data_IF_288346902725
#
_entry.id   IF_288346902725
#
_cell.length_a   1.000
_cell.length_b   1.000
_cell.length_c   1.000
_cell.angle_alpha   90.00
_cell.angle_beta   90.00
_cell.angle_gamma   90.00
#
_symmetry.space_group_name_H-M   'P 1'
#
loop_
_entity.id
_entity.type
_entity.pdbx_description
1 polymer ?
#
# COMPACT_ATOMS: atom_id res chain seq x y z
N UNK A 1 -13.25 -9.52 17.01
CA UNK A 1 -12.48 -10.26 15.58
C UNK A 1 -10.94 -9.98 15.80
N UNK A 2 -10.27 -11.34 15.16
CA UNK A 2 -8.53 -10.93 15.68
C UNK A 2 -8.25 -10.21 13.84
N UNK A 3 -8.06 -9.39 15.08
CA UNK A 3 -7.03 -8.19 13.66
C UNK A 3 -6.13 -9.02 12.49
N UNK A 4 -6.80 -8.66 11.10
CA UNK A 4 -5.58 -8.76 10.30
C UNK A 4 -4.30 -8.80 10.42
N UNK A 5 -3.97 -7.85 10.66
CA UNK A 5 -2.39 -7.08 11.33
C UNK A 5 -2.33 -6.40 12.87
N UNK A 6 -1.37 -7.21 13.18
CA UNK A 6 -1.25 -6.49 14.88
C UNK A 6 0.17 -6.28 14.71
N UNK A 7 0.82 -4.77 15.27
CA UNK A 7 2.08 -4.42 15.62
C UNK A 7 1.77 -3.83 17.41
N UNK A 8 3.27 -5.02 18.20
CA UNK A 8 2.94 -4.36 19.23
C UNK A 8 4.50 -4.02 19.52
N UNK A 9 5.21 -2.55 19.89
CA UNK A 9 5.98 -2.02 20.63
C UNK A 9 7.00 -2.49 19.19
N UNK A 10 6.49 -2.14 17.79
CA UNK A 10 7.63 -2.36 16.70
C UNK A 10 8.49 -0.99 16.76
N UNK A 11 9.42 -1.02 16.88
CA UNK A 11 10.66 -0.05 16.84
C UNK A 11 11.82 -0.76 15.58
N UNK A 12 12.26 0.41 15.27
CA UNK A 12 13.62 0.06 13.79
C UNK A 12 14.36 1.10 14.04
N UNK A 13 15.98 0.44 14.11
CA UNK A 13 16.95 2.02 14.37
C UNK A 13 17.59 1.47 12.76
N UNK A 14 18.41 2.30 12.58
CA UNK A 14 19.23 2.05 11.23
C UNK A 14 20.83 3.06 12.14
N UNK A 15 22.03 2.10 12.41
CA UNK A 15 22.89 2.50 13.55
C UNK A 15 22.13 3.59 14.40
N UNK A 16 22.07 5.09 14.87
CA UNK A 16 22.18 5.80 15.71
C UNK A 16 20.89 6.69 15.57
N UNK A 17 19.91 6.32 14.30
CA UNK A 17 18.90 6.35 13.89
C UNK A 17 17.56 6.05 13.88
N UNK A 18 16.71 6.36 15.10
CA UNK A 18 15.99 5.68 15.12
C UNK A 18 14.42 6.45 13.93
N UNK A 19 14.15 5.23 13.47
CA UNK A 19 13.17 5.44 12.64
C UNK A 19 11.64 4.94 12.74
N UNK A 20 11.41 3.94 13.55
CA UNK A 20 10.16 3.93 13.83
C UNK A 20 10.54 3.39 15.52
N UNK A 21 9.62 4.00 16.32
CA UNK A 21 9.52 3.96 17.75
C UNK A 21 7.97 3.46 18.52
N UNK A 22 8.50 2.68 18.45
CA UNK A 22 6.96 2.05 19.81
C UNK A 22 6.13 2.05 19.06
N UNK A 23 5.84 1.67 18.12
CA UNK A 23 4.56 1.09 17.20
C UNK A 23 3.85 0.42 17.51
N UNK A 24 2.53 0.71 17.70
CA UNK A 24 0.82 -0.13 18.20
C UNK A 24 0.06 0.24 17.17
N UNK A 25 0.06 -0.73 16.39
CA UNK A 25 -1.66 -0.33 15.31
C UNK A 25 -1.73 -1.73 15.12
N UNK A 26 -3.47 -1.76 15.06
CA UNK A 26 -4.02 -2.79 14.60
C UNK A 26 -5.24 -2.54 13.76
N UNK A 27 -5.12 -3.79 12.55
CA UNK A 27 -6.00 -3.19 11.60
C UNK A 27 -6.56 -4.04 11.25
N UNK A 28 -7.95 -4.12 11.18
CA UNK A 28 -8.71 -5.43 11.01
C UNK A 28 -9.08 -5.64 9.59
N UNK A 29 -10.20 -6.96 9.53
CA UNK A 29 -10.27 -7.19 7.79
C UNK A 29 -11.29 -6.39 7.11
N UNK A 30 -11.15 -6.23 5.88
CA UNK A 30 -12.37 -5.40 5.29
C UNK A 30 -12.20 -4.12 5.38
N UNK A 31 -10.93 -3.52 5.98
CA UNK A 31 -10.65 -2.14 6.13
C UNK A 31 -9.95 -1.65 5.27
N UNK A 32 -9.87 -0.61 4.27
CA UNK A 32 -9.05 0.70 3.80
C UNK A 32 -8.43 1.77 4.49
N UNK A 33 -7.35 1.28 4.90
CA UNK A 33 -6.20 2.35 5.93
C UNK A 33 -5.64 3.04 5.14
N UNK A 34 -5.56 4.31 5.71
CA UNK A 34 -4.49 5.52 5.30
C UNK A 34 -3.72 5.44 6.10
N UNK A 35 -1.97 5.33 5.36
CA UNK A 35 -1.34 5.75 6.69
C UNK A 35 -0.77 7.20 5.85
N UNK A 36 -0.59 8.22 6.50
CA UNK A 36 -0.29 9.70 6.08
C UNK A 36 0.91 10.49 7.52
N UNK A 37 1.77 10.97 6.44
CA UNK A 37 2.88 11.23 7.52
C UNK A 37 4.00 12.04 6.36
N UNK A 38 4.82 13.36 7.10
CA UNK A 38 5.83 14.08 6.08
C UNK A 38 6.72 12.90 5.88
N UNK A 39 7.50 13.33 4.75
CA UNK A 39 8.20 13.09 4.02
C UNK A 39 9.66 12.36 5.25
N UNK A 40 10.15 11.23 5.52
CA UNK A 40 10.64 10.62 6.50
C UNK A 40 10.21 10.00 7.71
N UNK A 41 8.89 10.39 7.95
CA UNK A 41 8.41 10.09 9.13
C UNK A 41 8.24 8.51 9.33
N UNK A 42 8.50 7.56 8.71
CA UNK A 42 8.47 6.11 8.90
C UNK A 42 8.04 5.64 8.48
N UNK A 43 6.82 5.80 7.01
CA UNK A 43 5.91 5.32 6.54
C UNK A 43 6.51 3.91 5.65
N UNK A 44 7.20 4.14 4.65
CA UNK A 44 7.61 2.84 3.66
C UNK A 44 8.74 1.88 4.96
N UNK A 45 9.36 2.57 5.93
CA UNK A 45 9.92 1.57 6.92
C UNK A 45 8.53 0.72 7.53
N UNK A 46 7.65 1.44 8.06
CA UNK A 46 6.71 0.69 8.46
C UNK A 46 6.23 -0.38 7.76
N UNK A 47 5.80 0.11 6.02
CA UNK A 47 5.15 -0.70 5.22
C UNK A 47 6.09 -1.96 5.00
N UNK A 48 7.63 -1.76 5.28
CA UNK A 48 8.72 -2.83 4.61
C UNK A 48 8.81 -4.05 6.31
N UNK A 49 8.43 -3.66 6.76
CA UNK A 49 8.52 -4.42 8.15
C UNK A 49 6.84 -5.43 8.28
N UNK A 50 6.03 -4.54 8.19
CA UNK A 50 4.84 -5.64 7.66
C UNK A 50 4.82 -6.36 6.66
N UNK A 51 5.65 -6.56 5.27
CA UNK A 51 5.44 -7.39 4.24
C UNK A 51 6.69 -8.33 4.36
N UNK A 52 7.63 -8.14 5.66
CA UNK A 52 8.86 -9.11 5.93
C UNK A 52 9.94 -8.46 4.73
N UNK A 53 10.16 -7.24 4.26
CA UNK A 53 11.25 -6.78 3.34
C UNK A 53 12.29 -6.52 3.99
N UNK A 54 11.69 -6.35 5.22
CA UNK A 54 12.85 -5.49 6.47
C UNK A 54 12.25 -5.56 8.23
N UNK A 55 13.35 -6.51 8.81
CA UNK A 55 13.59 -6.79 10.01
C UNK A 55 12.80 -5.81 10.73
N UNK A 56 12.17 -5.47 12.04
CA UNK A 56 12.36 -4.61 13.12
C UNK A 56 13.42 -4.82 13.77
N UNK A 57 13.54 -4.29 14.65
CA UNK A 57 14.69 -3.92 15.88
C UNK A 57 14.52 -4.65 17.01
N UNK A 58 12.74 -4.10 17.57
CA UNK A 58 11.96 -4.41 18.64
C UNK A 58 10.61 -4.37 18.32
N UNK A 59 9.76 -5.25 19.54
CA UNK A 59 8.32 -5.58 19.32
C UNK A 59 8.07 -6.59 18.09
N UNK A 60 6.79 -7.03 18.05
CA UNK A 60 6.43 -8.39 17.12
C UNK A 60 5.31 -7.62 16.10
N UNK A 61 5.73 -7.89 14.83
CA UNK A 61 4.63 -8.14 13.80
C UNK A 61 3.62 -9.06 13.77
N UNK A 62 2.81 -9.61 13.09
CA UNK A 62 1.84 -10.11 12.77
C UNK A 62 0.71 -10.32 11.97
N UNK A 63 0.52 -10.89 10.91
CA UNK A 63 -0.54 -11.03 9.62
C UNK A 63 -0.94 -12.06 9.99
N UNK A 64 -2.78 -11.68 10.65
CA UNK A 64 -3.33 -12.88 10.79
C UNK A 64 -2.79 -14.08 11.60
N UNK A 65 -2.15 -13.45 12.82
CA UNK A 65 -1.49 -14.18 13.72
C UNK A 65 -0.25 -14.99 13.46
N UNK A 66 0.48 -15.06 12.24
CA UNK A 66 1.77 -15.22 11.87
C UNK A 66 2.38 -14.38 11.52
N UNK A 67 3.57 -14.21 12.36
CA UNK A 67 4.74 -13.24 11.91
C UNK A 67 5.34 -13.45 10.38
N UNK A 68 5.73 -12.02 9.93
CA UNK A 68 5.94 -12.00 8.57
C UNK A 68 6.93 -12.63 8.09
N UNK A 69 6.68 -13.85 7.05
CA UNK A 69 7.81 -14.99 6.72
C UNK A 69 7.25 -15.09 5.69
N UNK A 70 7.80 -16.62 4.75
CA UNK A 70 7.05 -17.19 3.21
C UNK A 70 5.86 -17.19 2.84
N UNK A 71 5.39 -17.89 4.34
CA UNK A 71 4.18 -18.21 4.62
C UNK A 71 2.94 -16.50 4.27
N UNK A 72 3.17 -15.69 5.02
CA UNK A 72 2.80 -14.58 4.63
C UNK A 72 2.85 -13.81 3.79
N UNK A 73 3.81 -13.96 2.76
CA UNK A 73 4.25 -13.11 1.41
C UNK A 73 3.23 -14.33 0.48
N UNK A 74 2.71 -15.66 1.03
CA UNK A 74 2.10 -16.09 -0.54
C UNK A 74 0.21 -15.19 -0.10
N UNK A 75 -0.24 -14.54 0.97
CA UNK A 75 -1.04 -13.48 0.69
C UNK A 75 -1.30 -11.97 1.20
N UNK A 76 -0.13 -11.87 1.37
CA UNK A 76 0.37 -10.58 1.30
C UNK A 76 0.89 -10.08 0.10
N UNK A 77 0.13 -8.76 -0.53
CA UNK A 77 0.12 -8.00 -1.96
C UNK A 77 1.46 -6.95 -1.41
N UNK A 78 2.54 -6.66 -2.21
CA UNK A 78 3.23 -5.21 -1.31
C UNK A 78 3.09 -4.60 -3.05
N UNK A 79 2.85 -3.44 -2.87
CA UNK A 79 3.47 -2.78 -3.70
C UNK A 79 4.38 -1.12 -3.87
N UNK A 80 5.57 -1.73 -4.14
CA UNK A 80 7.02 -0.51 -3.11
C UNK A 80 6.77 0.50 -3.78
N UNK A 81 6.87 1.89 -3.12
CA UNK A 81 7.09 3.35 -3.69
C UNK A 81 8.08 3.63 -5.15
N UNK A 82 9.08 2.32 -5.20
CA UNK A 82 10.04 2.61 -6.28
C UNK A 82 9.71 1.63 -7.80
N UNK A 83 9.55 1.58 -8.93
CA UNK A 83 9.55 0.55 -9.55
C UNK A 83 10.14 -0.85 -9.51
N UNK A 84 9.87 -1.58 -9.61
CA UNK A 84 10.80 -3.01 -9.29
C UNK A 84 10.55 -3.61 -10.52
N UNK A 85 9.69 -3.21 -11.90
CA UNK A 85 9.73 -4.22 -13.08
C UNK A 85 10.94 -4.34 -13.75
N UNK A 86 11.50 -5.63 -14.30
CA UNK A 86 12.61 -5.73 -14.99
C UNK A 86 12.31 -5.33 -16.52
N UNK A 87 12.96 -3.89 -16.49
CA UNK A 87 12.95 -3.50 -17.82
C UNK A 87 13.44 -4.21 -19.54
N UNK A 88 14.11 -5.37 -19.31
CA UNK A 88 14.11 -6.21 -20.07
C UNK A 88 13.07 -7.39 -20.59
N UNK A 89 12.26 -7.75 -19.64
CA UNK A 89 10.56 -8.44 -20.00
C UNK A 89 9.93 -7.99 -20.57
N UNK A 90 9.17 -8.43 -21.39
CA UNK A 90 7.89 -7.77 -22.29
C UNK A 90 7.07 -8.18 -20.66
N UNK A 91 5.80 -7.18 -21.01
CA UNK A 91 4.31 -7.05 -20.34
C UNK A 91 3.99 -8.58 -19.93
N UNK A 92 3.66 -9.62 -21.14
CA UNK A 92 3.40 -10.99 -21.41
C UNK A 92 4.45 -11.86 -20.41
N UNK A 93 5.75 -11.72 -20.42
CA UNK A 93 6.40 -12.46 -19.70
C UNK A 93 6.88 -12.02 -17.95
N UNK A 94 6.27 -10.61 -17.59
CA UNK A 94 6.33 -10.13 -16.58
C UNK A 94 4.75 -10.92 -16.12
N UNK A 95 3.70 -11.01 -16.62
CA UNK A 95 2.53 -11.34 -16.30
C UNK A 95 2.52 -13.04 -15.91
N UNK A 96 3.34 -13.31 -16.71
CA UNK A 96 3.43 -14.83 -16.45
C UNK A 96 4.62 -15.63 -15.45
N UNK A 97 5.33 -14.51 -15.48
CA UNK A 97 6.51 -14.73 -14.04
C UNK A 97 5.65 -14.61 -12.88
N UNK A 98 4.97 -13.63 -12.91
CA UNK A 98 4.44 -13.38 -11.25
C UNK A 98 2.79 -14.70 -11.28
N UNK A 99 2.28 -14.85 -12.10
CA UNK A 99 1.50 -16.10 -11.80
C UNK A 99 2.07 -17.70 -11.67
N UNK A 100 3.79 -17.88 -12.03
CA UNK A 100 4.50 -18.90 -11.54
C UNK A 100 4.75 -18.23 -10.30
N UNK A 101 5.13 -17.06 -9.44
CA UNK A 101 5.56 -17.30 -8.32
C UNK A 101 4.76 -17.29 -7.50
N UNK A 102 3.05 -16.70 -7.65
CA UNK A 102 2.75 -16.59 -6.82
C UNK A 102 0.41 -17.43 -7.35
N UNK A 103 0.90 -18.46 -6.10
CA UNK A 103 -0.47 -18.90 -6.29
C UNK A 103 -2.01 -18.23 -6.69
N UNK A 104 -1.95 -17.01 -5.70
CA UNK A 104 -2.85 -16.34 -5.74
C UNK A 104 -3.09 -15.90 -6.84
N UNK A 105 -2.19 -15.47 -7.70
CA UNK A 105 -2.72 -14.63 -9.14
C UNK A 105 -3.09 -14.84 -9.89
N UNK A 106 -4.18 -14.46 -10.13
CA UNK A 106 -4.74 -14.78 -11.80
C UNK A 106 -4.17 -13.78 -12.96
N UNK A 107 -3.76 -14.23 -13.62
CA UNK A 107 -3.57 -13.94 -14.96
C UNK A 107 -4.95 -13.53 -15.55
N UNK A 108 -5.80 -13.73 -15.64
CA UNK A 108 -7.44 -13.00 -16.84
C UNK A 108 -8.01 -11.79 -15.90
N UNK A 109 -7.35 -11.62 -14.49
CA UNK A 109 -7.80 -10.26 -14.01
C UNK A 109 -6.59 -9.20 -14.59
N UNK A 110 -5.31 -9.79 -14.64
CA UNK A 110 -4.42 -9.08 -14.95
C UNK A 110 -4.36 -8.34 -16.10
N UNK A 111 -4.76 -9.37 -16.89
CA UNK A 111 -5.04 -9.05 -18.59
C UNK A 111 -6.55 -8.33 -18.74
N UNK A 112 -7.58 -8.34 -17.83
CA UNK A 112 -8.52 -7.62 -17.79
C UNK A 112 -8.46 -6.34 -17.70
N UNK A 113 -7.63 -6.12 -16.65
CA UNK A 113 -7.06 -4.70 -16.00
C UNK A 113 -6.38 -4.22 -17.21
N UNK A 114 -5.45 -4.79 -17.52
CA UNK A 114 -4.61 -4.59 -18.73
C UNK A 114 -4.86 -4.26 -20.43
N UNK A 115 -5.69 -4.37 -20.88
CA UNK A 115 -6.48 -4.42 -22.07
C UNK A 115 -6.83 -2.86 -21.83
N UNK A 116 -7.48 -2.19 -20.79
CA UNK A 116 -7.87 -0.83 -20.88
C UNK A 116 -6.82 -0.18 -21.07
N UNK A 117 -5.56 -0.39 -21.24
CA UNK A 117 -4.62 0.13 -21.24
C UNK A 117 -3.93 0.50 -23.16
N UNK A 118 -4.97 -0.47 -23.73
CA UNK A 118 -5.11 -0.96 -25.28
C UNK A 118 -2.91 -0.28 -25.30
N UNK A 119 -1.91 -1.18 -24.75
CA UNK A 119 -0.63 -1.49 -25.36
C UNK A 119 -0.64 -3.06 -25.35
N UNK A 120 0.11 -3.31 -26.38
CA UNK A 120 0.33 -4.74 -26.69
C UNK A 120 1.31 -5.42 -26.08
N UNK A 121 0.88 -6.43 -25.27
CA UNK A 121 1.62 -7.14 -24.19
C UNK A 121 3.63 -7.68 -24.19
N UNK A 122 3.43 -7.89 -26.13
CA UNK A 122 4.71 -7.76 -26.34
C UNK A 122 5.72 -6.52 -26.41
N UNK A 123 5.22 -5.72 -25.75
CA UNK A 123 6.14 -4.52 -25.61
C UNK A 123 7.02 -5.06 -24.45
N UNK A 124 8.04 -4.44 -24.24
CA UNK A 124 8.93 -4.42 -23.58
C UNK A 124 8.98 -3.29 -22.07
N UNK A 125 9.22 -3.66 -21.11
CA UNK A 125 8.87 -2.21 -20.06
C UNK A 125 9.77 -1.21 -20.22
N UNK A 126 10.74 -1.38 -20.84
CA UNK A 126 11.69 0.03 -21.00
C UNK A 126 10.71 0.84 -21.64
N UNK A 127 9.85 0.12 -22.60
CA UNK A 127 9.40 1.31 -23.78
C UNK A 127 8.10 1.33 -23.17
N UNK A 128 7.78 1.70 -22.18
CA UNK A 128 6.34 2.12 -21.30
C UNK A 128 6.98 2.99 -20.59
N UNK A 129 5.83 4.13 -21.12
CA UNK A 129 6.12 5.43 -19.53
C UNK A 129 5.97 5.16 -18.64
N UNK A 130 6.37 5.93 -17.86
CA UNK A 130 6.81 6.02 -16.38
C UNK A 130 5.47 6.04 -15.56
N UNK A 131 4.35 5.98 -16.17
CA UNK A 131 3.05 6.15 -15.56
C UNK A 131 2.73 4.47 -16.06
N UNK A 132 2.55 4.05 -17.32
CA UNK A 132 1.95 2.71 -17.77
C UNK A 132 3.13 1.59 -16.49
N UNK A 133 4.31 2.00 -16.76
CA UNK A 133 5.16 1.08 -15.68
C UNK A 133 4.26 1.46 -14.36
N UNK A 134 3.79 2.13 -14.12
CA UNK A 134 3.24 2.60 -12.25
C UNK A 134 1.95 1.38 -12.61
N UNK A 135 1.55 1.91 -13.09
CA UNK A 135 -0.15 1.28 -13.88
C UNK A 135 -0.13 0.07 -13.60
N UNK A 136 1.15 -0.78 -14.56
CA UNK A 136 1.17 -2.09 -14.69
C UNK A 136 2.01 -2.80 -13.49
N UNK A 137 2.31 -2.11 -12.68
CA UNK A 137 2.74 -2.52 -11.27
C UNK A 137 1.40 -3.07 -10.30
N UNK A 138 0.95 -1.61 -10.24
CA UNK A 138 -0.66 -1.52 -9.51
C UNK A 138 -1.32 -3.24 -10.17
N UNK A 139 -1.50 -3.69 -11.42
CA UNK A 139 -2.32 -4.43 -12.33
C UNK A 139 -1.71 -5.54 -11.48
N UNK A 140 -0.49 -5.78 -11.66
CA UNK A 140 0.08 -6.61 -10.98
C UNK A 140 0.15 -7.62 -9.43
N UNK A 141 -0.23 -6.52 -8.83
CA UNK A 141 -0.12 -6.38 -7.33
C UNK A 141 -1.69 -6.35 -7.37
N UNK A 142 -2.50 -6.29 -7.60
CA UNK A 142 -4.16 -6.44 -7.57
C UNK A 142 -4.46 -7.53 -8.19
N UNK A 143 -4.17 -8.15 -9.06
CA UNK A 143 -4.15 -9.28 -9.98
C UNK A 143 -3.83 -10.77 -8.45
N UNK A 144 -3.61 -10.26 -7.29
CA UNK A 144 -3.22 -11.06 -6.48
C UNK A 144 -4.57 -11.35 -5.89
N UNK A 145 -5.15 -12.36 -5.00
CA UNK A 145 -5.83 -12.76 -4.06
C UNK A 145 -5.43 -12.64 -2.57
N UNK A 146 -4.75 -11.66 -2.33
CA UNK A 146 -4.81 -11.65 -1.44
C UNK A 146 -5.38 -11.22 0.07
N UNK A 147 -5.05 -12.01 1.33
CA UNK A 147 -5.60 -11.18 2.62
C UNK A 147 -5.06 -9.65 2.85
N UNK A 148 -4.20 -9.02 2.47
CA UNK A 148 -3.54 -7.68 2.68
C UNK A 148 -2.60 -7.28 1.75
N UNK A 149 -3.35 -5.77 1.34
CA UNK A 149 -2.10 -5.06 0.56
C UNK A 149 -2.07 -4.03 1.03
N UNK A 150 -1.10 -3.96 1.00
CA UNK A 150 0.25 -2.99 0.99
C UNK A 150 0.64 -1.93 0.55
N UNK A 151 0.25 -0.85 0.10
CA UNK A 151 0.05 0.04 -1.25
C UNK A 151 1.23 1.11 -0.82
N UNK A 152 2.48 1.17 -0.59
CA UNK A 152 3.40 2.14 -0.18
C UNK A 152 3.31 3.93 -2.04
N UNK A 153 2.93 4.49 -2.01
CA UNK A 153 2.67 5.39 -2.91
C UNK A 153 2.41 4.95 -3.99
N UNK A 154 1.12 4.52 -4.03
CA UNK A 154 0.58 4.00 -5.84
C UNK A 154 0.44 5.02 -6.23
N UNK A 155 0.07 6.18 -6.09
CA UNK A 155 -0.50 7.47 -6.77
C UNK A 155 0.82 8.55 -7.02
N UNK A 156 2.29 8.13 -7.11
CA UNK A 156 3.51 8.75 -6.67
C UNK A 156 3.73 9.10 -8.14
N UNK A 157 3.94 10.35 -8.72
CA UNK A 157 4.25 10.91 -10.07
C UNK A 157 3.88 10.10 -10.75
N UNK A 158 1.76 10.85 -11.29
CA UNK A 158 1.40 10.66 -12.33
C UNK A 158 0.59 11.32 -12.33
N UNK A 159 0.05 11.55 -13.46
CA UNK A 159 -1.04 12.29 -13.93
C UNK A 159 -2.60 12.11 -13.51
N UNK A 160 -3.28 12.71 -13.64
CA UNK A 160 -5.01 12.73 -13.13
C UNK A 160 -5.59 11.89 -13.82
N UNK A 161 -4.84 11.43 -15.02
CA UNK A 161 -6.14 10.13 -15.36
C UNK A 161 -5.65 8.77 -15.25
N UNK A 162 -4.08 9.13 -14.64
CA UNK A 162 -3.42 7.57 -14.33
C UNK A 162 -3.76 7.91 -12.82
N UNK A 163 -4.08 8.74 -11.97
CA UNK A 163 -4.62 8.61 -10.67
C UNK A 163 -5.49 7.51 -10.66
N UNK A 164 -6.49 8.34 -11.45
CA UNK A 164 -8.04 7.81 -11.67
C UNK A 164 -8.11 6.00 -11.88
N UNK A 165 -7.23 5.88 -12.89
CA UNK A 165 -7.57 4.70 -13.57
C UNK A 165 -7.04 3.90 -12.20
N UNK A 166 -5.79 4.08 -11.74
CA UNK A 166 -5.06 3.15 -10.23
C UNK A 166 -6.34 3.19 -9.11
N UNK A 167 -7.07 4.43 -8.78
CA UNK A 167 -7.92 4.46 -7.99
C UNK A 167 -8.85 3.35 -8.01
N UNK A 168 -9.73 3.46 -9.52
CA UNK A 168 -10.82 2.43 -10.01
C UNK A 168 -9.76 1.04 -9.96
N UNK A 169 -8.67 1.09 -10.39
CA UNK A 169 -8.23 -0.45 -9.84
C UNK A 169 -8.13 -1.10 -8.86
N UNK A 170 -7.73 -0.18 -7.54
CA UNK A 170 -7.56 -0.87 -6.37
C UNK A 170 -9.05 -0.99 -5.69
N UNK A 171 -10.35 -0.12 -5.84
CA UNK A 171 -11.48 0.22 -5.43
C UNK A 171 -12.69 -1.49 -6.48
N UNK A 172 -11.63 -1.57 -7.46
CA UNK A 172 -13.00 -2.74 -7.90
C UNK A 172 -12.36 -3.89 -7.89
N UNK A 173 -10.89 -4.15 -7.39
CA UNK A 173 -10.30 -5.19 -7.74
C UNK A 173 -9.78 -5.77 -5.78
N UNK A 174 -9.80 -5.18 -5.49
CA UNK A 174 -9.30 -6.00 -4.16
C UNK A 174 -10.84 -7.16 -3.13
N UNK A 175 -10.45 -8.00 -2.27
CA UNK A 175 -11.32 -8.83 -1.96
C UNK A 175 -11.66 -7.93 -0.85
N UNK A 176 -13.38 -8.05 -0.52
CA UNK A 176 -13.65 -6.87 0.47
C UNK A 176 -13.83 -7.39 1.76
N UNK A 177 -13.06 -8.78 2.17
CA UNK A 177 -13.02 -9.11 3.50
C UNK A 177 -11.00 -9.06 3.55
N UNK A 178 -10.08 -8.53 2.70
CA UNK A 178 -9.14 -8.10 2.76
C UNK A 178 -9.07 -6.97 3.18
N UNK A 179 -7.71 -6.46 3.77
CA UNK A 179 -6.80 -4.97 4.43
C UNK A 179 -6.73 -5.06 3.12
N UNK A 180 -6.41 -2.85 3.08
CA UNK A 180 -5.70 -2.08 2.13
C UNK A 180 -5.19 -1.25 3.27
N UNK A 181 -3.56 -1.33 3.63
CA UNK A 181 -2.51 -0.44 4.28
C UNK A 181 -2.22 0.66 2.99
N UNK A 182 -2.68 1.67 2.63
CA UNK A 182 -1.79 2.35 2.05
C UNK A 182 -1.21 3.61 2.30
N UNK A 183 -0.32 3.96 1.93
CA UNK A 183 0.17 5.25 1.79
C UNK A 183 0.31 6.12 0.66
N UNK A 184 -0.14 7.40 0.98
CA UNK A 184 -0.38 8.60 -0.24
C UNK A 184 -0.26 9.66 0.28
N UNK A 185 -0.26 10.56 -0.48
CA UNK A 185 -0.75 12.01 -0.39
C UNK A 185 -2.54 12.00 -0.23
N UNK A 186 -3.00 12.54 0.49
CA UNK A 186 -4.67 13.29 0.44
C UNK A 186 -4.98 13.95 -0.67
N UNK A 187 -6.02 13.29 -1.20
CA UNK A 187 -7.09 14.11 -2.18
C UNK A 187 -8.33 13.40 -2.02
N UNK A 188 -9.03 14.72 -2.19
CA UNK A 188 -10.31 14.45 -2.30
C UNK A 188 -11.25 12.57 -2.54
N UNK A 189 -10.38 12.50 -3.53
CA UNK A 189 -10.85 10.76 -3.73
C UNK A 189 -10.05 9.98 -3.09
N UNK A 190 -9.15 10.15 -2.87
CA UNK A 190 -7.94 8.86 -1.99
C UNK A 190 -9.51 9.37 -0.45
N UNK A 191 -9.42 10.07 -0.05
CA UNK A 191 -10.04 10.34 1.48
C UNK A 191 -11.54 9.64 1.55
N UNK A 192 -12.09 9.89 0.09
CA UNK A 192 -13.69 9.04 0.18
C UNK A 192 -13.63 7.52 0.55
N UNK A 193 -12.11 6.88 0.17
CA UNK A 193 -12.54 5.25 -0.18
C UNK A 193 -11.60 5.14 1.43
N UNK A 194 -11.06 6.04 2.66
CA UNK A 194 -10.70 5.26 3.45
C UNK A 194 -11.69 5.08 4.67
N UNK A 195 -11.80 3.83 5.19
CA UNK A 195 -12.48 3.12 6.48
C UNK A 195 -11.59 4.02 7.86
N UNK A 196 -10.44 4.14 7.81
CA UNK A 196 -9.88 4.49 8.81
C UNK A 196 -8.41 5.42 8.44
N UNK A 197 -7.56 6.11 9.64
CA UNK A 197 -6.37 6.58 9.44
C UNK A 197 -5.45 6.60 10.10
N UNK A 198 -4.36 6.85 9.46
CA UNK A 198 -3.22 6.59 10.53
C UNK A 198 -2.09 7.90 10.37
N UNK A 199 -2.12 9.15 11.13
CA UNK A 199 -1.18 9.84 10.77
C UNK A 199 0.15 9.39 11.61
N UNK A 200 1.54 9.22 11.31
CA UNK A 200 2.48 8.85 11.91
C UNK A 200 3.71 9.85 11.67
N UNK A 201 4.28 10.40 12.52
CA UNK A 201 5.67 11.34 12.86
C UNK A 201 6.66 11.06 13.31
N UNK A 202 7.79 11.37 12.73
CA UNK A 202 9.13 10.87 13.35
C UNK A 202 9.53 9.43 13.61
N UNK A 203 8.61 8.55 13.68
CA UNK A 203 8.63 7.18 13.89
C UNK A 203 7.31 6.70 14.61
N UNK A 204 6.41 7.41 15.02
CA UNK A 204 5.76 7.38 16.11
C UNK A 204 4.14 7.42 15.81
N UNK A 205 2.95 6.82 15.68
CA UNK A 205 1.58 7.17 15.70
C UNK A 205 1.16 7.81 16.67
N UNK A 206 0.78 9.07 15.75
CA UNK A 206 0.31 10.04 16.72
C UNK A 206 -1.36 10.19 16.57
N UNK A 207 -1.78 9.89 15.23
CA UNK A 207 -3.39 9.20 15.49
C UNK A 207 -3.63 8.17 14.45
N UNK A 208 -4.49 7.23 15.51
CA UNK A 208 -5.33 6.22 14.52
C UNK A 208 -7.22 6.36 14.99
N UNK A 209 -7.92 6.80 14.13
CA UNK A 209 -9.41 6.76 14.00
C UNK A 209 -9.78 6.40 12.93
N UNK A 210 -11.35 6.65 13.00
CA UNK A 210 -12.19 6.35 11.70
C UNK A 210 -12.27 7.12 10.93
N UNK A 211 -12.42 7.48 9.88
CA UNK A 211 -12.26 8.70 9.19
C UNK A 211 -13.43 9.30 9.15
N UNK A 212 -14.66 8.28 9.45
CA UNK A 212 -16.24 9.30 9.73
C UNK A 212 -15.87 10.13 10.78
N UNK A 213 -15.34 9.84 12.08
CA UNK A 213 -14.79 10.12 12.94
C UNK A 213 -14.52 11.24 13.06
N UNK A 214 -13.38 11.39 12.91
CA UNK A 214 -12.41 12.75 12.27
C UNK A 214 -13.04 13.62 11.71
N UNK A 215 -13.87 13.27 10.83
CA UNK A 215 -14.79 14.50 9.85
C UNK A 215 -15.73 15.17 10.72
N UNK A 216 -16.57 14.01 11.85
CA UNK A 216 -17.39 14.52 12.08
C UNK A 216 -16.77 15.68 13.64
N UNK A 217 -15.44 14.88 14.21
CA UNK A 217 -15.30 15.44 15.27
C UNK A 217 -14.94 16.85 15.07
N UNK A 218 -13.97 17.03 13.82
CA UNK A 218 -12.97 18.17 13.38
C UNK A 218 -14.20 19.29 12.60
N UNK A 219 -15.42 18.57 12.48
CA UNK A 219 -15.63 19.74 11.10
C UNK A 219 -15.19 19.93 9.86
N UNK A 220 -14.20 19.14 9.29
CA UNK A 220 -13.41 19.63 8.39
C UNK A 220 -12.71 17.85 7.36
N UNK A 221 -12.29 18.53 6.35
CA UNK A 221 -11.34 17.08 6.00
C UNK A 221 -10.38 16.50 6.68
N UNK A 222 -10.34 15.31 5.94
CA UNK A 222 -9.09 14.58 6.66
C UNK A 222 -7.57 15.25 6.04
N UNK A 223 -7.45 16.02 4.49
CA UNK A 223 -6.68 16.57 4.28
C UNK A 223 -6.20 17.94 4.89
N UNK A 224 -7.45 18.96 5.67
CA UNK A 224 -7.35 19.99 6.08
C UNK A 224 -6.72 19.72 7.64
N UNK A 225 -7.26 18.52 8.43
CA UNK A 225 -6.76 17.96 9.55
C UNK A 225 -4.97 18.07 9.63
N UNK A 226 -5.01 16.56 8.40
CA UNK A 226 -3.26 16.71 8.47
C UNK A 226 -2.58 17.94 8.15
N UNK A 227 -3.18 18.49 7.63
CA UNK A 227 -2.29 20.18 7.29
C UNK A 227 -1.91 20.67 8.98
N UNK A 228 -3.04 20.74 9.54
CA UNK A 228 -3.59 21.84 10.39
C UNK A 228 -2.21 20.60 11.87
N UNK A 229 -2.40 19.29 11.58
CA UNK A 229 -1.59 18.94 12.62
C UNK A 229 -0.25 18.77 12.31
N UNK A 230 0.25 18.82 10.95
CA UNK A 230 1.65 18.94 10.56
C UNK A 230 2.22 20.32 10.20
N UNK A 231 1.13 21.42 10.32
CA UNK A 231 1.60 22.43 9.91
C UNK A 231 2.10 22.60 8.62
N UNK A 232 1.56 21.98 8.08
CA UNK A 232 1.98 22.42 6.31
C UNK A 232 0.77 23.02 5.71
N UNK A 233 1.34 24.18 4.34
CA UNK A 233 0.40 24.77 3.91
C UNK A 233 0.08 24.43 2.73
#
# INVERSE_FOLDING_TARGET
MLDLLSLKAVSKKYGIKQALNNINLNIPSGKIVGLFGPKGGGRTTLMKIITGVLNQTEGVVSIDGVEPNEITKSYVAYLPDKIFLDESMTIKDTISMHADFYEDFSKDRAYEMFNDLKIPDKFKIKDLSKENRRKLQVILVMSRNAKLYVLDEPFFDVDNDARDYILKIILSNYNRNAGILISTTLTPEVERMLDEVVFIKDGEIILYDAADKIRNEKGCSIDEYFREVFNVS
#
